data_IF_791780092922
#
_entry.id   IF_791780092922
#
_cell.length_a   1.000
_cell.length_b   1.000
_cell.length_c   1.000
_cell.angle_alpha   90.00
_cell.angle_beta   90.00
_cell.angle_gamma   90.00
#
_symmetry.space_group_name_H-M   'P 1'
#
loop_
_entity.id
_entity.type
_entity.pdbx_description
1 polymer ?
#
# COMPACT_ATOMS: atom_id res chain seq x y z
N UNK A 1 -14.64 58.45 28.59
CA UNK A 1 -13.30 58.14 29.29
C UNK A 1 -13.37 56.62 27.87
N UNK A 2 -12.09 56.96 27.32
CA UNK A 2 -11.59 55.34 26.22
C UNK A 2 -10.96 54.22 27.16
N UNK A 3 -11.79 53.41 27.51
CA UNK A 3 -10.93 52.62 28.24
C UNK A 3 -10.57 51.59 27.39
N UNK A 4 -8.64 52.65 26.98
CA UNK A 4 -7.97 51.66 26.33
C UNK A 4 -7.03 49.92 27.15
N UNK A 5 -8.11 48.98 27.26
CA UNK A 5 -7.49 47.81 27.87
C UNK A 5 -6.19 47.25 26.61
N UNK A 6 -5.51 47.91 27.63
CA UNK A 6 -4.12 47.25 26.79
C UNK A 6 -4.16 45.51 27.10
N UNK A 7 -3.29 44.69 26.00
CA UNK A 7 -3.03 43.60 26.48
C UNK A 7 -2.41 43.09 27.59
N UNK A 8 -2.98 42.12 28.69
CA UNK A 8 -2.53 42.35 29.70
C UNK A 8 -0.96 41.09 29.32
N UNK A 9 -0.09 41.00 30.15
CA UNK A 9 0.94 39.97 30.04
C UNK A 9 0.65 38.26 30.34
N UNK A 10 -0.50 38.74 31.11
CA UNK A 10 -1.43 37.03 31.34
C UNK A 10 -1.96 36.12 30.24
N UNK A 11 -2.43 37.49 29.41
CA UNK A 11 -3.66 36.83 28.16
C UNK A 11 -2.67 36.70 27.45
N UNK A 12 -1.54 37.00 27.02
CA UNK A 12 0.10 36.77 26.10
C UNK A 12 0.15 35.13 26.82
N UNK A 13 0.06 35.39 27.96
CA UNK A 13 0.77 33.83 28.26
C UNK A 13 -0.40 32.83 28.17
N UNK A 14 -1.45 32.94 28.57
CA UNK A 14 -2.90 32.17 28.46
C UNK A 14 -2.45 31.61 26.59
N UNK A 15 -2.91 32.82 25.67
CA UNK A 15 -2.54 32.47 24.52
C UNK A 15 -1.67 31.52 23.80
N UNK A 16 -0.37 31.74 24.51
CA UNK A 16 0.75 31.20 24.05
C UNK A 16 0.48 29.37 24.57
N UNK A 17 -0.05 29.23 25.93
CA UNK A 17 -0.29 27.62 26.26
C UNK A 17 -1.15 27.30 25.29
N UNK A 18 -2.43 27.64 25.08
CA UNK A 18 -3.53 27.06 24.35
C UNK A 18 -3.21 26.73 22.71
N UNK A 19 -2.27 28.30 22.48
CA UNK A 19 -1.12 27.35 20.98
C UNK A 19 -0.54 26.78 21.03
N UNK A 20 -0.12 25.98 22.28
CA UNK A 20 0.90 25.06 22.39
C UNK A 20 0.06 24.12 22.92
N UNK A 21 -1.11 23.53 23.49
CA UNK A 21 -1.77 22.80 23.85
C UNK A 21 -2.04 22.03 22.35
N UNK A 22 -3.04 22.85 21.19
CA UNK A 22 -3.58 22.83 19.74
C UNK A 22 -2.14 22.11 19.40
N UNK A 23 -1.27 22.49 19.56
CA UNK A 23 0.02 22.16 18.32
C UNK A 23 0.56 20.88 18.64
N UNK A 24 0.27 20.58 20.11
CA UNK A 24 0.40 19.02 20.78
C UNK A 24 -0.74 18.48 20.10
N UNK A 25 -1.48 18.27 20.21
CA UNK A 25 -2.50 17.95 20.21
C UNK A 25 -3.01 17.28 18.40
N UNK A 26 -2.55 18.55 17.68
CA UNK A 26 -2.89 18.19 15.99
C UNK A 26 -1.63 17.84 15.40
N UNK A 27 -0.44 18.26 16.12
CA UNK A 27 0.90 17.83 15.34
C UNK A 27 0.79 15.91 15.11
N UNK A 28 0.54 15.24 15.94
CA UNK A 28 0.47 13.82 15.86
C UNK A 28 -0.21 12.95 14.79
N UNK A 29 -1.56 13.91 14.70
CA UNK A 29 -2.36 13.37 13.82
C UNK A 29 -2.06 13.50 12.25
N UNK A 30 -1.80 14.64 11.67
CA UNK A 30 -0.78 15.15 10.42
C UNK A 30 0.05 14.03 10.26
N UNK A 31 1.38 13.67 11.46
CA UNK A 31 3.09 13.39 11.12
C UNK A 31 1.98 11.53 10.84
N UNK A 32 0.91 10.98 11.58
CA UNK A 32 0.69 9.68 11.20
C UNK A 32 -0.37 9.66 9.90
N UNK A 33 -1.07 10.10 9.66
CA UNK A 33 -1.77 10.26 8.27
C UNK A 33 -0.75 10.55 7.33
N UNK A 34 0.43 11.48 7.18
CA UNK A 34 1.57 11.15 6.26
C UNK A 34 2.19 9.98 6.45
N UNK A 35 2.69 9.87 7.26
CA UNK A 35 3.46 8.27 7.17
C UNK A 35 2.28 7.13 6.72
N UNK A 36 1.22 6.91 7.10
CA UNK A 36 0.16 5.90 6.59
C UNK A 36 -0.07 6.21 5.17
N UNK A 37 -0.16 7.24 4.45
CA UNK A 37 -0.33 7.78 3.16
C UNK A 37 0.65 7.05 2.50
N UNK A 38 1.94 7.41 2.97
CA UNK A 38 3.23 6.83 2.20
C UNK A 38 3.89 5.58 1.96
N UNK A 39 3.48 4.85 3.41
CA UNK A 39 3.33 3.65 3.34
C UNK A 39 2.78 2.71 2.52
N UNK A 40 1.01 3.51 2.29
CA UNK A 40 0.54 3.16 1.15
C UNK A 40 0.56 2.97 -0.14
N UNK A 41 1.01 4.66 -0.34
CA UNK A 41 1.63 4.20 -1.72
C UNK A 41 2.50 3.71 -2.60
N UNK A 42 3.33 3.52 -1.36
CA UNK A 42 4.48 2.62 -1.46
C UNK A 42 4.15 0.64 -1.93
N UNK A 43 3.33 0.46 -0.87
CA UNK A 43 2.35 -1.06 -0.90
C UNK A 43 1.87 -1.22 -2.39
N UNK A 44 0.91 0.25 -2.88
CA UNK A 44 0.40 -0.04 -3.75
C UNK A 44 1.23 0.23 -5.07
N UNK A 45 2.38 0.50 -5.35
CA UNK A 45 3.44 1.07 -6.73
C UNK A 45 3.89 -0.55 -6.48
N UNK A 46 4.70 -1.27 -5.53
CA UNK A 46 4.89 -2.46 -5.16
C UNK A 46 4.27 -3.77 -6.29
N UNK A 47 2.55 -3.72 -5.57
CA UNK A 47 1.79 -4.53 -6.07
C UNK A 47 1.96 -4.24 -7.92
N UNK A 48 1.28 -2.98 -8.21
CA UNK A 48 1.44 -2.84 -9.55
C UNK A 48 3.05 -2.97 -10.59
N UNK A 49 4.00 -3.14 -10.18
CA UNK A 49 5.41 -3.53 -10.56
C UNK A 49 5.10 -4.40 -10.90
N UNK A 50 4.81 -5.43 -9.55
CA UNK A 50 5.12 -6.99 -10.16
C UNK A 50 3.70 -7.56 -10.91
N UNK A 51 2.68 -6.70 -11.10
CA UNK A 51 1.51 -6.96 -11.87
C UNK A 51 1.71 -6.67 -13.42
N UNK A 52 2.62 -5.62 -13.13
CA UNK A 52 3.62 -5.44 -14.90
C UNK A 52 4.05 -6.48 -15.18
N UNK A 53 4.95 -6.66 -14.79
CA UNK A 53 6.02 -7.64 -14.88
C UNK A 53 5.82 -9.23 -15.32
N UNK A 54 4.27 -9.55 -14.24
CA UNK A 54 3.45 -10.84 -15.04
C UNK A 54 2.61 -10.66 -16.22
N UNK A 55 1.91 -9.26 -16.20
CA UNK A 55 1.26 -9.22 -17.31
C UNK A 55 2.31 -9.58 -18.99
N UNK A 56 3.66 -8.69 -18.71
CA UNK A 56 4.38 -8.52 -19.77
C UNK A 56 4.94 -10.34 -20.22
N UNK A 57 5.11 -10.72 -19.00
CA UNK A 57 5.47 -12.13 -19.05
C UNK A 57 4.26 -13.09 -19.89
N UNK A 58 3.30 -12.81 -19.86
CA UNK A 58 1.90 -13.51 -20.12
C UNK A 58 1.69 -13.05 -21.13
N UNK A 59 2.06 -11.49 -21.94
CA UNK A 59 2.20 -10.90 -23.45
C UNK A 59 3.37 -12.05 -24.18
N UNK A 60 4.36 -11.68 -23.58
CA UNK A 60 5.51 -12.46 -24.61
C UNK A 60 5.42 -13.73 -24.45
N UNK A 61 5.44 -14.50 -23.55
CA UNK A 61 5.46 -16.02 -23.21
C UNK A 61 4.05 -16.48 -23.68
N UNK A 62 3.98 -17.16 -24.91
CA UNK A 62 2.74 -18.31 -24.78
C UNK A 62 3.65 -19.18 -24.07
N UNK A 63 2.79 -19.85 -23.31
CA UNK A 63 2.93 -20.59 -21.78
C UNK A 63 2.69 -22.10 -22.05
N UNK A 64 3.93 -22.26 -22.43
CA UNK A 64 4.46 -23.35 -23.05
C UNK A 64 5.05 -23.99 -21.59
N UNK A 65 4.38 -24.88 -20.79
CA UNK A 65 5.17 -25.42 -19.43
C UNK A 65 4.04 -26.97 -19.08
N UNK A 66 4.63 -27.54 -17.83
CA UNK A 66 4.63 -29.08 -17.63
C UNK A 66 3.32 -29.11 -16.39
N UNK A 67 3.08 -27.75 -15.98
CA UNK A 67 2.05 -27.53 -14.91
C UNK A 67 0.67 -27.81 -15.10
N UNK A 68 -0.07 -29.24 -14.55
CA UNK A 68 -1.22 -29.17 -14.80
C UNK A 68 -2.21 -28.99 -13.30
N UNK A 69 -3.68 -27.81 -14.01
CA UNK A 69 -4.68 -27.86 -12.50
C UNK A 69 -5.45 -28.62 -13.22
N UNK A 70 -5.85 -29.65 -12.15
CA UNK A 70 -7.29 -30.33 -11.91
C UNK A 70 -8.40 -29.46 -11.53
N UNK A 71 -9.15 -28.87 -12.26
CA UNK A 71 -10.69 -28.22 -11.82
C UNK A 71 -11.88 -29.15 -12.12
N UNK A 72 -12.43 -29.71 -10.93
CA UNK A 72 -13.16 -30.16 -10.63
C UNK A 72 -14.88 -30.04 -10.08
N UNK A 73 -15.58 -29.95 -11.42
CA UNK A 73 -17.28 -29.53 -11.02
C UNK A 73 -17.58 -30.56 -10.90
N UNK A 74 -18.64 -31.28 -9.61
CA UNK A 74 -19.45 -31.83 -9.54
C UNK A 74 -19.54 -33.31 -10.19
N UNK A 75 -17.96 -33.38 -10.01
CA UNK A 75 -17.89 -34.81 -10.34
C UNK A 75 -17.57 -34.98 -11.62
N UNK A 76 -16.69 -33.75 -12.34
CA UNK A 76 -16.36 -34.19 -13.51
C UNK A 76 -14.63 -33.41 -13.51
N UNK A 77 -13.61 -34.04 -13.81
CA UNK A 77 -12.10 -33.14 -13.27
C UNK A 77 -11.83 -33.04 -14.73
N UNK A 78 -11.54 -31.24 -14.82
CA UNK A 78 -10.75 -31.44 -16.33
C UNK A 78 -9.43 -30.74 -15.78
N UNK A 79 -8.40 -31.52 -16.56
CA UNK A 79 -7.00 -31.20 -16.72
C UNK A 79 -6.59 -29.81 -17.40
N UNK A 80 -6.55 -28.98 -16.67
CA UNK A 80 -5.93 -27.94 -17.51
C UNK A 80 -4.38 -27.80 -17.47
N UNK A 81 -3.92 -28.25 -18.31
CA UNK A 81 -1.98 -27.51 -18.90
C UNK A 81 -1.75 -26.36 -18.60
N UNK A 82 -0.79 -26.20 -18.27
CA UNK A 82 -0.35 -24.57 -17.87
C UNK A 82 1.40 -24.46 -17.13
N UNK A 83 1.86 -23.14 -17.00
CA UNK A 83 2.68 -22.54 -16.25
C UNK A 83 2.35 -21.94 -14.76
N UNK A 84 3.08 -22.33 -14.00
CA UNK A 84 2.98 -21.33 -12.65
C UNK A 84 3.82 -20.51 -12.50
N UNK A 85 3.83 -19.09 -12.66
CA UNK A 85 4.73 -17.77 -12.25
C UNK A 85 4.58 -17.86 -11.06
N UNK A 86 5.37 -17.48 -10.51
CA UNK A 86 5.93 -16.85 -9.05
C UNK A 86 6.54 -15.64 -9.13
N UNK A 87 6.00 -14.17 -9.03
CA UNK A 87 6.80 -12.92 -8.76
C UNK A 87 6.75 -12.43 -7.09
N UNK A 88 8.04 -12.09 -6.88
CA UNK A 88 8.51 -11.84 -5.81
C UNK A 88 9.30 -10.52 -5.80
N UNK A 89 8.61 -9.31 -5.30
CA UNK A 89 9.32 -7.99 -5.04
C UNK A 89 9.62 -7.53 -3.59
N UNK A 90 10.37 -7.46 -3.55
CA UNK A 90 10.98 -6.69 -1.85
C UNK A 90 10.63 -5.13 -1.89
N UNK A 91 9.63 -4.50 -1.27
CA UNK A 91 8.93 -3.22 -1.10
C UNK A 91 9.68 -2.90 0.31
N UNK A 92 9.94 -1.21 0.64
CA UNK A 92 9.59 -0.70 1.71
C UNK A 92 11.09 -0.76 2.32
N UNK A 93 11.10 -0.08 3.56
CA UNK A 93 12.55 0.03 4.52
C UNK A 93 12.75 -1.04 5.07
N UNK A 94 12.06 -2.10 5.40
CA UNK A 94 11.88 -2.94 6.46
C UNK A 94 11.90 -4.69 5.45
N UNK A 95 12.39 -4.52 4.51
CA UNK A 95 12.48 -5.69 3.70
C UNK A 95 11.14 -6.83 3.31
N UNK A 96 9.87 -5.69 3.33
CA UNK A 96 8.71 -6.30 3.06
C UNK A 96 8.76 -7.32 1.77
N UNK A 97 7.72 -8.26 1.59
CA UNK A 97 7.90 -8.76 0.13
C UNK A 97 6.50 -8.99 -0.40
N UNK A 98 6.30 -8.88 -0.90
CA UNK A 98 4.78 -8.73 -1.97
C UNK A 98 5.27 -10.20 -3.36
N UNK A 99 4.09 -11.12 -2.68
CA UNK A 99 4.18 -12.29 -3.41
C UNK A 99 3.12 -12.73 -4.60
N UNK A 100 3.00 -12.57 -5.90
CA UNK A 100 2.28 -13.26 -6.89
C UNK A 100 2.41 -14.17 -7.15
N UNK A 101 1.67 -15.59 -6.85
CA UNK A 101 1.45 -16.30 -7.93
C UNK A 101 0.28 -16.58 -8.89
N UNK A 102 0.81 -17.01 -10.09
CA UNK A 102 -0.55 -16.84 -11.44
C UNK A 102 -0.24 -18.13 -12.06
N UNK A 103 -1.40 -18.54 -12.24
CA UNK A 103 -1.47 -19.73 -13.46
C UNK A 103 -1.62 -19.77 -15.06
N UNK A 104 -0.90 -19.73 -15.56
CA UNK A 104 -1.01 -19.32 -16.54
C UNK A 104 -1.38 -20.88 -17.56
N UNK A 105 -2.74 -20.99 -18.22
CA UNK A 105 -3.23 -22.32 -18.73
C UNK A 105 -2.35 -21.90 -20.34
N UNK A 106 -2.11 -22.85 -20.75
CA UNK A 106 -1.46 -22.92 -21.95
C UNK A 106 -2.95 -23.82 -23.09
N UNK A 107 -3.02 -22.94 -24.32
CA UNK A 107 -3.80 -23.10 -25.18
C UNK A 107 -4.65 -23.93 -25.68
#
# INVERSE_FOLDING_TARGET
MKKTNGFSLVEILVCMMLIGLIVVAILPSITFGYLQLRESGHRTKAVYSIRQVIENELVNNAASGPDTISITFGGVSIDVKGRIVESEESFGTKGDKARLRVFIPDK
#
